data_IF_271404619032
#
_entry.id   IF_271404619032
#
_cell.length_a   1.000
_cell.length_b   1.000
_cell.length_c   1.000
_cell.angle_alpha   90.00
_cell.angle_beta   90.00
_cell.angle_gamma   90.00
#
_symmetry.space_group_name_H-M   'P 1'
#
loop_
_entity.id
_entity.type
_entity.pdbx_description
1 polymer ?
#
# COMPACT_ATOMS: atom_id res chain seq x y z
N UNK A 1 -14.79 49.21 57.04
CA UNK A 1 -13.70 48.48 57.20
C UNK A 1 -13.94 47.09 56.40
N UNK A 2 -12.83 46.71 55.01
CA UNK A 2 -12.76 46.31 54.32
C UNK A 2 -11.58 45.17 54.25
N UNK A 3 -12.31 43.68 53.44
CA UNK A 3 -11.07 42.65 53.12
C UNK A 3 -11.43 42.45 51.47
N UNK A 4 -11.29 42.33 51.11
CA UNK A 4 -10.00 41.83 50.39
C UNK A 4 -10.10 40.31 49.91
N UNK A 5 -9.75 39.97 48.72
CA UNK A 5 -9.48 38.46 47.94
C UNK A 5 -9.82 38.46 47.04
N UNK A 6 -9.27 38.81 45.69
CA UNK A 6 -8.60 38.22 44.48
C UNK A 6 -9.59 36.94 43.64
N UNK A 7 -9.86 36.90 42.76
CA UNK A 7 -9.18 36.85 41.35
C UNK A 7 -9.00 35.39 41.26
N UNK A 8 -9.04 34.69 39.91
CA UNK A 8 -9.01 34.47 38.65
C UNK A 8 -9.87 33.72 38.43
N UNK A 9 -9.94 33.50 36.74
CA UNK A 9 -10.27 32.07 35.93
C UNK A 9 -10.95 31.67 35.22
N UNK A 10 -11.65 32.32 34.51
CA UNK A 10 -11.89 31.54 33.34
C UNK A 10 -11.34 30.38 33.27
N UNK A 11 -12.56 29.30 33.04
CA UNK A 11 -12.94 28.43 32.84
C UNK A 11 -14.03 27.86 31.84
N UNK A 12 -13.07 28.14 30.51
CA UNK A 12 -14.30 27.56 29.02
C UNK A 12 -14.47 26.56 29.26
N UNK A 13 -15.40 25.51 29.43
CA UNK A 13 -15.57 24.31 29.47
C UNK A 13 -15.11 23.88 28.67
N UNK A 14 -14.23 23.43 28.13
CA UNK A 14 -13.79 22.55 26.95
C UNK A 14 -14.69 21.90 26.17
N UNK A 15 -15.34 22.28 24.64
CA UNK A 15 -15.01 21.57 23.64
C UNK A 15 -14.99 20.52 23.66
N UNK A 16 -16.00 19.59 23.90
CA UNK A 16 -15.82 18.33 23.94
C UNK A 16 -15.41 17.61 22.44
N UNK A 17 -14.13 17.67 22.56
CA UNK A 17 -13.70 17.13 20.53
C UNK A 17 -14.71 16.07 20.79
N UNK A 18 -15.51 16.48 19.58
CA UNK A 18 -16.16 14.93 19.50
C UNK A 18 -15.45 13.96 18.90
N UNK A 19 -15.35 12.50 19.68
CA UNK A 19 -14.95 11.70 19.31
C UNK A 19 -14.96 11.04 18.00
N UNK A 20 -14.02 11.55 17.17
CA UNK A 20 -14.20 11.10 15.64
C UNK A 20 -14.23 9.62 15.72
N UNK A 21 -14.92 9.08 15.40
CA UNK A 21 -15.55 8.24 15.39
C UNK A 21 -14.31 6.77 14.69
N UNK A 22 -13.78 6.18 15.34
CA UNK A 22 -12.48 5.23 15.17
C UNK A 22 -13.07 4.60 14.35
N UNK A 23 -14.26 4.27 13.80
CA UNK A 23 -14.87 2.91 13.58
C UNK A 23 -14.94 3.26 12.17
N UNK A 24 -14.89 4.03 11.19
CA UNK A 24 -15.47 4.25 9.83
C UNK A 24 -13.76 4.61 9.03
N UNK A 25 -13.23 4.54 9.40
CA UNK A 25 -11.46 4.16 9.12
C UNK A 25 -10.96 2.67 8.29
N UNK A 26 -11.43 1.41 9.15
CA UNK A 26 -11.25 0.00 9.28
C UNK A 26 -11.67 -0.68 8.19
N UNK A 27 -12.12 0.38 7.10
CA UNK A 27 -12.56 -0.35 5.55
C UNK A 27 -11.85 0.20 4.35
N UNK A 28 -10.56 1.75 4.79
CA UNK A 28 -9.79 2.28 3.71
C UNK A 28 -10.70 2.22 2.65
N UNK A 29 -12.10 3.21 2.74
CA UNK A 29 -12.83 3.55 1.54
C UNK A 29 -12.31 4.63 0.74
N UNK A 30 -11.34 5.18 1.53
CA UNK A 30 -11.17 6.61 1.12
C UNK A 30 -10.18 5.97 -0.13
N UNK A 31 -9.00 4.97 -0.14
CA UNK A 31 -8.30 5.04 -0.69
C UNK A 31 -8.91 3.93 -1.89
N UNK A 32 -9.72 2.93 -1.91
CA UNK A 32 -10.64 2.69 -2.81
C UNK A 32 -11.45 3.70 -3.77
N UNK A 33 -12.06 4.83 -2.87
CA UNK A 33 -12.51 5.80 -4.08
C UNK A 33 -11.44 6.87 -4.14
N UNK A 34 -10.48 6.91 -3.93
CA UNK A 34 -9.44 7.34 -4.68
C UNK A 34 -8.95 7.22 -5.87
N UNK A 35 -8.80 5.42 -5.82
CA UNK A 35 -8.41 4.90 -6.64
C UNK A 35 -9.55 4.78 -8.04
N UNK A 36 -10.90 4.50 -7.46
CA UNK A 36 -11.85 4.61 -8.52
C UNK A 36 -11.33 5.83 -9.31
N UNK A 37 -11.67 6.67 -8.47
CA UNK A 37 -11.13 8.07 -9.22
C UNK A 37 -10.42 8.62 -10.23
N UNK A 38 -9.09 7.78 -10.34
CA UNK A 38 -7.97 8.10 -10.83
C UNK A 38 -7.87 6.48 -11.87
N UNK A 39 -8.85 5.69 -11.51
CA UNK A 39 -8.82 4.88 -12.52
C UNK A 39 -9.02 5.17 -14.48
N UNK A 40 -7.58 4.47 -14.84
CA UNK A 40 -7.38 4.80 -16.02
C UNK A 40 -6.56 5.76 -16.46
N UNK A 41 -6.33 6.55 -15.26
CA UNK A 41 -5.96 7.87 -15.10
C UNK A 41 -4.55 8.21 -14.92
N UNK A 42 -3.38 8.60 -15.77
CA UNK A 42 -2.02 8.99 -15.09
C UNK A 42 -2.18 8.84 -14.14
N UNK A 43 -2.68 9.39 -12.92
CA UNK A 43 -2.81 9.74 -11.29
C UNK A 43 -2.85 8.09 -10.44
N UNK A 44 -3.37 7.25 -11.32
CA UNK A 44 -3.46 6.10 -10.65
C UNK A 44 -1.83 5.74 -10.19
N UNK A 45 -1.33 5.79 -10.35
CA UNK A 45 0.12 5.34 -10.35
C UNK A 45 0.90 5.93 -9.18
N UNK A 46 -0.29 7.17 -8.69
CA UNK A 46 0.68 7.90 -7.21
C UNK A 46 -0.71 7.17 -5.85
N UNK A 47 -1.59 6.85 -6.43
CA UNK A 47 -2.43 5.98 -5.33
C UNK A 47 -1.82 4.54 -5.32
N UNK A 48 -1.49 3.94 -5.81
CA UNK A 48 -1.09 3.25 -5.91
C UNK A 48 0.38 2.81 -5.06
N UNK A 49 0.76 3.77 -5.43
CA UNK A 49 2.27 3.73 -4.13
C UNK A 49 1.66 4.32 -2.83
N UNK A 50 1.18 5.37 -2.85
CA UNK A 50 0.48 5.40 -1.07
C UNK A 50 -0.50 4.35 -0.78
N UNK A 51 -1.00 3.67 -1.40
CA UNK A 51 -1.73 1.99 -1.04
C UNK A 51 -0.45 1.12 -0.67
N UNK A 52 0.52 1.19 -1.57
CA UNK A 52 1.73 0.20 -0.97
C UNK A 52 2.56 0.70 0.37
N UNK A 53 2.92 1.81 0.19
CA UNK A 53 3.02 2.34 1.75
C UNK A 53 2.79 2.23 2.71
N UNK A 54 1.34 1.92 2.98
CA UNK A 54 0.72 1.69 3.76
C UNK A 54 0.31 0.47 4.09
N UNK A 55 0.21 -0.27 3.25
CA UNK A 55 0.53 -1.99 3.37
C UNK A 55 1.98 -2.31 3.94
N UNK A 56 2.77 -1.42 3.74
CA UNK A 56 4.43 -1.88 3.71
C UNK A 56 4.66 -1.11 4.74
N UNK A 57 3.72 -0.56 5.50
CA UNK A 57 4.12 -0.17 7.18
C UNK A 57 4.26 -0.97 7.88
N UNK A 58 5.19 -0.31 9.10
CA UNK A 58 5.65 -1.81 10.28
C UNK A 58 4.66 -1.24 11.20
N UNK A 59 4.28 -0.54 11.39
CA UNK A 59 2.98 -0.47 12.38
C UNK A 59 1.84 -1.53 11.66
N UNK A 60 1.72 -1.99 10.78
CA UNK A 60 0.63 -2.66 10.11
C UNK A 60 0.44 -3.85 9.61
N UNK A 61 1.91 -4.29 10.30
CA UNK A 61 2.03 -5.45 9.98
C UNK A 61 2.11 -6.61 11.93
N UNK A 62 0.95 -7.69 11.27
CA UNK A 62 1.03 -8.37 12.62
C UNK A 62 2.13 -8.45 13.50
N UNK A 63 1.69 -8.27 14.56
CA UNK A 63 3.45 -8.92 15.68
C UNK A 63 2.35 -9.01 16.84
N UNK A 64 3.04 -10.51 17.24
CA UNK A 64 2.86 -11.11 18.33
C UNK A 64 2.47 -10.33 19.83
N UNK A 65 3.35 -9.37 20.28
CA UNK A 65 3.42 -8.71 20.96
C UNK A 65 2.73 -7.41 21.35
N UNK A 66 2.32 -7.29 20.01
CA UNK A 66 1.56 -5.45 20.33
C UNK A 66 0.29 -6.20 19.86
N UNK A 67 -0.72 -6.26 20.98
CA UNK A 67 -2.32 -6.82 20.49
C UNK A 67 -3.10 -5.15 20.03
N UNK A 68 -2.90 -4.35 20.39
CA UNK A 68 -3.15 -2.91 20.01
C UNK A 68 -3.48 -3.00 18.37
N UNK A 69 -2.11 -3.04 17.95
CA UNK A 69 -1.59 -3.01 16.53
C UNK A 69 -2.55 -4.44 15.59
N UNK A 70 -3.17 -5.29 16.17
CA UNK A 70 -4.12 -6.41 15.64
C UNK A 70 -5.26 -6.27 15.04
N UNK A 71 -5.92 -5.43 15.13
CA UNK A 71 -7.21 -4.33 14.53
C UNK A 71 -6.65 -3.89 13.24
N UNK A 72 -5.75 -3.53 12.91
CA UNK A 72 -5.06 -2.08 12.01
C UNK A 72 -4.70 -3.35 11.39
N UNK A 73 -3.49 -4.65 11.84
CA UNK A 73 -3.12 -5.46 10.44
C UNK A 73 -4.03 -5.91 10.14
N UNK A 74 -5.14 -6.74 10.62
CA UNK A 74 -6.10 -7.31 10.23
C UNK A 74 -7.18 -6.49 9.01
N UNK A 75 -7.04 -5.44 9.20
CA UNK A 75 -8.14 -4.36 8.20
C UNK A 75 -7.31 -4.50 7.47
N UNK A 76 -5.78 -4.01 7.11
CA UNK A 76 -4.87 -4.19 6.14
C UNK A 76 -4.72 -5.37 5.24
N UNK A 77 -5.23 -6.63 6.05
CA UNK A 77 -4.56 -7.94 5.16
C UNK A 77 -6.00 -8.32 4.63
N UNK A 78 -7.53 -7.59 5.18
CA UNK A 78 -8.40 -7.88 4.13
C UNK A 78 -8.49 -6.75 3.16
N UNK A 79 -8.31 -5.91 2.82
CA UNK A 79 -7.81 -4.85 2.18
C UNK A 79 -6.89 -5.42 1.08
N UNK A 80 -5.39 -5.98 1.32
CA UNK A 80 -4.90 -6.89 0.34
C UNK A 80 -5.42 -8.10 -0.04
N UNK A 81 -6.06 -8.49 0.59
CA UNK A 81 -7.13 -9.96 -0.13
C UNK A 81 -8.45 -9.08 -1.15
N UNK A 82 -8.78 -7.86 -0.83
CA UNK A 82 -9.64 -7.10 -1.72
C UNK A 82 -8.93 -6.91 -3.36
N UNK A 83 -7.53 -6.06 -3.09
CA UNK A 83 -6.99 -6.17 -4.27
C UNK A 83 -6.78 -7.14 -5.32
N UNK A 84 -6.13 -8.45 -4.38
CA UNK A 84 -6.23 -9.49 -5.38
C UNK A 84 -7.25 -9.94 -5.72
N UNK A 85 -8.17 -10.00 -5.21
CA UNK A 85 -9.84 -10.38 -6.02
C UNK A 85 -10.43 -9.31 -6.81
N UNK A 86 -10.65 -8.55 -6.35
CA UNK A 86 -11.02 -7.49 -7.35
C UNK A 86 -10.56 -7.04 -8.40
N UNK A 87 -9.08 -6.84 -8.22
CA UNK A 87 -8.59 -5.55 -8.73
C UNK A 87 -7.12 -5.91 -9.30
N UNK A 88 -6.67 -7.37 -9.36
CA UNK A 88 -5.76 -7.44 -10.85
C UNK A 88 -6.23 -7.26 -11.68
N UNK A 89 -7.04 -6.99 -12.17
CA UNK A 89 -7.39 -6.91 -13.80
C UNK A 89 -6.93 -5.26 -14.65
N UNK A 90 -6.94 -4.76 -13.26
CA UNK A 90 -6.66 -3.33 -13.29
C UNK A 90 -4.83 -2.81 -12.84
N UNK A 91 -4.23 -3.72 -12.33
CA UNK A 91 -2.94 -3.76 -12.22
C UNK A 91 -2.58 -4.25 -13.33
N UNK A 92 -3.15 -5.79 -14.13
CA UNK A 92 -2.47 -6.03 -15.41
C UNK A 92 -2.73 -4.28 -16.30
N UNK A 93 -3.42 -4.33 -16.19
CA UNK A 93 -3.70 -2.70 -17.60
C UNK A 93 -2.73 -1.69 -16.97
N UNK A 94 -1.99 -1.78 -15.67
CA UNK A 94 -1.15 -0.75 -15.35
C UNK A 94 0.21 -1.10 -15.55
N UNK A 95 0.58 -2.99 -15.55
CA UNK A 95 1.85 -3.47 -15.90
C UNK A 95 1.65 -3.62 -17.47
N UNK A 96 0.60 -3.57 -18.90
CA UNK A 96 0.76 -3.32 -19.83
C UNK A 96 1.07 -1.78 -20.48
N UNK A 97 0.91 -1.05 -19.62
CA UNK A 97 0.90 0.48 -19.90
C UNK A 97 2.78 0.46 -20.31
N UNK A 98 2.54 1.49 -21.12
CA UNK A 98 3.65 2.27 -21.81
C UNK A 98 4.97 3.00 -20.94
N UNK A 99 3.95 3.56 -19.80
CA UNK A 99 4.97 4.08 -18.52
C UNK A 99 5.59 3.15 -17.26
N UNK A 100 6.81 3.55 -17.56
CA UNK A 100 7.37 2.67 -16.80
C UNK A 100 6.92 3.53 -15.04
N UNK A 101 6.77 4.35 -14.89
CA UNK A 101 6.21 4.66 -13.63
C UNK A 101 4.43 4.23 -12.76
N UNK A 102 4.02 3.78 -13.75
CA UNK A 102 2.68 2.89 -14.02
C UNK A 102 2.97 1.34 -13.51
N UNK A 103 3.92 0.96 -14.48
CA UNK A 103 4.11 -0.22 -14.24
C UNK A 103 5.02 -0.38 -13.08
N UNK A 104 5.97 0.40 -12.83
CA UNK A 104 6.64 0.11 -11.06
C UNK A 104 5.38 0.51 -9.83
N UNK A 105 4.77 1.52 -9.92
CA UNK A 105 3.56 1.04 -9.07
C UNK A 105 2.99 -0.38 -9.08
N UNK A 106 2.59 -0.54 -9.98
CA UNK A 106 1.87 -1.90 -10.13
C UNK A 106 2.71 -2.92 -9.12
N UNK A 107 3.87 -3.22 -9.62
CA UNK A 107 5.12 -4.33 -9.53
C UNK A 107 5.50 -3.74 -7.41
N UNK A 108 5.61 -2.44 -7.37
CA UNK A 108 5.26 -2.45 -6.24
C UNK A 108 4.44 -2.38 -5.09
N UNK A 109 2.41 -2.47 -5.38
CA UNK A 109 1.75 -2.51 -5.00
C UNK A 109 2.04 -4.16 -4.17
N UNK A 110 2.34 -5.21 -5.68
CA UNK A 110 2.23 -6.61 -5.92
C UNK A 110 2.98 -7.14 -4.72
N UNK A 111 4.14 -6.43 -4.15
CA UNK A 111 5.14 -6.58 -3.63
C UNK A 111 5.18 -6.59 -2.08
N UNK A 112 3.92 -4.80 -1.95
CA UNK A 112 3.57 -4.76 -0.28
C UNK A 112 2.59 -5.74 -0.27
N UNK A 113 1.99 -6.12 -1.01
CA UNK A 113 0.55 -7.18 -0.90
C UNK A 113 1.38 -8.74 -0.17
N UNK A 114 2.11 -9.29 -1.02
CA UNK A 114 2.98 -10.70 -0.64
C UNK A 114 3.82 -10.23 0.44
N UNK A 115 4.55 -9.13 0.99
CA UNK A 115 5.22 -9.41 1.85
C UNK A 115 4.49 -9.04 2.97
N UNK A 116 2.89 -9.04 3.26
CA UNK A 116 2.37 -9.07 4.84
C UNK A 116 2.28 -10.14 5.11
N UNK A 117 2.53 -11.38 4.31
CA UNK A 117 2.59 -12.45 4.66
C UNK A 117 2.15 -13.61 3.91
N UNK A 118 1.95 -15.00 4.43
CA UNK A 118 2.47 -16.25 3.24
C UNK A 118 0.84 -16.60 2.68
N UNK A 119 0.04 -16.04 3.49
CA UNK A 119 -1.72 -16.39 2.74
C UNK A 119 -1.39 -15.31 2.01
N UNK A 120 -1.49 -14.29 2.12
CA UNK A 120 -0.94 -13.32 0.67
C UNK A 120 -0.51 -13.79 -0.32
N UNK A 121 0.64 -14.10 -0.22
CA UNK A 121 1.89 -14.66 -1.05
C UNK A 121 1.07 -15.89 -1.66
N UNK A 122 0.45 -16.66 -1.40
CA UNK A 122 -0.02 -17.70 -1.92
C UNK A 122 -1.20 -17.42 -2.28
N UNK A 123 -2.03 -16.38 -2.69
CA UNK A 123 -3.12 -16.00 -3.07
C UNK A 123 -2.70 -15.26 -4.13
N UNK A 124 -1.51 -14.36 -4.42
CA UNK A 124 -0.87 -13.85 -5.19
C UNK A 124 -0.61 -14.83 -6.35
N UNK A 125 0.12 -15.72 -5.92
CA UNK A 125 0.83 -17.07 -6.54
C UNK A 125 -0.37 -17.84 -7.00
N UNK A 126 -1.49 -17.52 -7.04
CA UNK A 126 -2.46 -18.58 -7.27
C UNK A 126 -3.29 -17.95 -8.37
N UNK A 127 -3.46 -16.72 -8.39
CA UNK A 127 -4.48 -15.73 -8.61
C UNK A 127 -3.66 -14.56 -9.88
N UNK A 128 -2.27 -14.55 -10.14
CA UNK A 128 -2.03 -13.42 -10.58
C UNK A 128 -1.24 -14.84 -11.99
N UNK A 129 -1.14 -14.03 -13.23
CA UNK A 129 -0.37 -14.46 -14.47
C UNK A 129 0.86 -14.32 -15.05
N UNK A 130 1.18 -15.16 -13.97
CA UNK A 130 2.93 -15.30 -14.48
C UNK A 130 3.62 -14.80 -15.91
N UNK A 131 2.34 -15.51 -17.06
CA UNK A 131 2.57 -15.76 -18.13
C UNK A 131 1.86 -14.68 -18.97
N UNK A 132 1.85 -13.43 -18.22
CA UNK A 132 1.73 -12.01 -19.20
C UNK A 132 3.24 -11.58 -20.09
N UNK A 133 2.58 -11.01 -21.39
CA UNK A 133 3.34 -11.30 -22.50
C UNK A 133 4.54 -10.11 -21.94
N UNK A 134 3.92 -9.15 -21.23
CA UNK A 134 5.00 -8.28 -20.93
C UNK A 134 5.75 -8.24 -19.61
N UNK A 135 5.66 -9.84 -18.66
CA UNK A 135 6.63 -9.67 -17.78
C UNK A 135 7.68 -9.84 -18.25
N UNK A 136 8.41 -10.95 -18.79
CA UNK A 136 9.86 -10.47 -19.10
C UNK A 136 10.41 -8.99 -19.72
N UNK A 137 9.91 -8.25 -20.73
CA UNK A 137 10.16 -7.43 -20.80
C UNK A 137 10.29 -6.08 -19.31
N UNK A 138 9.32 -6.64 -18.70
CA UNK A 138 9.39 -5.58 -17.02
C UNK A 138 11.11 -6.12 -16.14
N UNK A 139 11.46 -7.34 -16.15
CA UNK A 139 13.05 -7.85 -16.34
C UNK A 139 14.00 -7.41 -17.17
N UNK A 140 13.93 -6.71 -18.21
CA UNK A 140 14.65 -6.22 -18.74
C UNK A 140 15.59 -5.02 -18.48
N UNK A 141 16.84 -5.30 -18.23
CA UNK A 141 18.31 -4.70 -18.23
C UNK A 141 18.35 -3.93 -19.84
N UNK A 142 17.96 -2.76 -19.53
CA UNK A 142 18.49 -1.86 -20.48
C UNK A 142 19.49 -1.09 -20.42
N UNK A 143 20.66 -1.80 -21.03
CA UNK A 143 22.19 -1.01 -20.83
C UNK A 143 21.30 0.63 -21.48
N UNK A 144 22.55 1.62 -21.03
CA UNK A 144 22.63 2.64 -20.80
C UNK A 144 23.00 3.08 -22.58
N UNK A 145 22.93 3.74 -22.97
CA UNK A 145 23.51 4.43 -24.58
C UNK A 145 23.80 5.35 -24.01
N UNK A 146 24.64 5.92 -24.43
CA UNK A 146 25.60 7.05 -24.00
C UNK A 146 24.58 8.45 -24.79
N UNK A 147 24.10 9.33 -24.07
CA UNK A 147 23.62 10.69 -24.04
C UNK A 147 22.10 10.69 -24.12
N UNK A 148 20.91 9.36 -23.67
CA UNK A 148 19.60 9.32 -23.44
C UNK A 148 19.83 9.89 -21.85
N UNK A 149 18.57 10.12 -21.48
CA UNK A 149 18.09 10.42 -20.21
C UNK A 149 17.71 9.26 -19.69
N UNK A 150 17.74 8.85 -18.61
CA UNK A 150 17.35 7.91 -17.73
C UNK A 150 16.13 7.37 -17.84
N UNK A 151 16.27 6.09 -18.72
CA UNK A 151 14.97 5.33 -19.40
C UNK A 151 14.14 4.41 -17.95
N UNK A 152 13.43 5.17 -17.15
CA UNK A 152 13.35 4.56 -16.16
C UNK A 152 12.79 3.56 -16.25
N UNK A 153 13.46 2.05 -15.20
CA UNK A 153 13.69 0.79 -15.37
C UNK A 153 12.64 0.22 -14.53
N UNK A 154 12.03 -1.01 -14.86
CA UNK A 154 10.99 -1.41 -14.41
C UNK A 154 12.13 -2.47 -13.65
N UNK A 155 12.86 -2.93 -14.11
CA UNK A 155 14.07 -4.17 -13.13
C UNK A 155 13.93 -4.09 -11.57
N UNK A 156 14.30 -2.82 -10.81
CA UNK A 156 14.37 -3.11 -10.22
C UNK A 156 13.37 -3.52 -9.16
N UNK A 157 11.78 -2.88 -9.17
CA UNK A 157 10.53 -2.95 -9.03
C UNK A 157 10.07 -4.83 -9.21
N UNK A 158 10.45 -4.87 -9.91
CA UNK A 158 10.20 -6.78 -10.91
C UNK A 158 11.37 -7.80 -9.68
N UNK A 159 12.51 -7.31 -9.62
CA UNK A 159 13.24 -8.25 -8.47
C UNK A 159 12.27 -7.70 -7.33
N UNK A 160 11.84 -6.90 -6.88
CA UNK A 160 11.49 -6.61 -5.21
C UNK A 160 10.30 -7.25 -4.97
N UNK A 161 9.25 -7.47 -5.95
CA UNK A 161 8.52 -8.31 -6.23
C UNK A 161 8.93 -9.81 -6.13
N UNK A 162 9.47 -10.34 -6.87
CA UNK A 162 10.51 -11.62 -6.68
C UNK A 162 11.03 -11.86 -5.20
N UNK A 163 11.87 -10.97 -4.78
CA UNK A 163 12.45 -10.94 -3.74
C UNK A 163 11.25 -10.98 -2.48
N UNK A 164 9.86 -10.26 -2.71
CA UNK A 164 9.04 -10.27 -1.19
C UNK A 164 8.47 -12.18 -1.57
N UNK A 165 8.61 -12.62 -2.28
CA UNK A 165 8.31 -14.29 -1.91
C UNK A 165 8.83 -15.23 -1.26
N UNK A 166 10.42 -14.82 -1.70
CA UNK A 166 11.56 -15.03 -1.02
C UNK A 166 11.61 -14.57 0.51
N UNK A 167 11.02 -13.79 0.62
CA UNK A 167 11.34 -12.85 2.38
C UNK A 167 10.29 -13.65 3.21
N UNK A 168 9.12 -13.95 2.37
CA UNK A 168 7.92 -14.32 3.43
C UNK A 168 8.36 -16.02 3.00
N UNK A 169 9.07 -16.46 2.23
CA UNK A 169 9.58 -18.16 2.13
C UNK A 169 10.32 -18.59 3.79
N UNK A 170 10.82 -17.29 3.70
CA UNK A 170 12.10 -17.69 5.09
C UNK A 170 11.47 -17.49 6.39
N UNK A 171 10.54 -16.97 6.17
CA UNK A 171 9.99 -16.66 7.82
C UNK A 171 9.36 -17.84 8.39
N UNK A 172 8.36 -18.64 7.41
CA UNK A 172 8.13 -19.62 7.63
C UNK A 172 8.76 -20.98 8.00
N UNK A 173 9.82 -21.29 7.97
CA UNK A 173 10.69 -22.43 8.45
C UNK A 173 11.57 -21.88 9.40
#
# INVERSE_FOLDING_TARGET
MPAMGYGDDSEVEGEELPKLSHENSSKLTELDQARNLQLGKPGLSYVLKVISAILSHPDGVYNSNDMGGVGISRALDKFAHSIIEEKLGELYKELNSKEAKRQNAALLLLASVVRRGSGLASDVAKSFDFKLSIFPKLAEYKAKRIGTTRKHSTRQAFVGLAMSFLEVGSQDC
#
